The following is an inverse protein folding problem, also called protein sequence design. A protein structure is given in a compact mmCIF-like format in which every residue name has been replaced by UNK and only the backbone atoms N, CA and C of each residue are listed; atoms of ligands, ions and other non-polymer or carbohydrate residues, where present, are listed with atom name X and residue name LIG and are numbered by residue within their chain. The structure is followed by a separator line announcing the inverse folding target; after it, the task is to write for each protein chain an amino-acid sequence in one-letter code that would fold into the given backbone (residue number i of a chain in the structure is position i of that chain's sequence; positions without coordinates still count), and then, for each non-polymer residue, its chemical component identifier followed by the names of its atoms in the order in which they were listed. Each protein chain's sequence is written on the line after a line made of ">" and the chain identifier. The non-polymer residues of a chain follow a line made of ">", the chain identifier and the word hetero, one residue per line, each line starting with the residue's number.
data_IF_955068233181
#
_entry.id   IF_955068233181
#
_cell.length_a   1.000
_cell.length_b   1.000
_cell.length_c   1.000
_cell.angle_alpha   90.00
_cell.angle_beta   90.00
_cell.angle_gamma   90.00
#
_symmetry.space_group_name_H-M   'P 1'
#
loop_
_entity.id
_entity.type
_entity.pdbx_description
1 polymer ?
#
# COMPACT_ATOMS: atom_id res chain seq x y z
N UNK A 1 28.70 -26.02 19.65
CA UNK A 1 29.31 -25.04 18.16
C UNK A 1 28.14 -25.32 16.73
N UNK A 2 27.36 -26.34 16.69
CA UNK A 2 26.79 -26.10 15.56
C UNK A 2 25.29 -26.01 15.55
N UNK A 3 24.59 -25.29 16.61
CA UNK A 3 23.48 -24.49 16.88
C UNK A 3 23.75 -23.17 16.23
N UNK A 4 24.44 -22.24 16.63
CA UNK A 4 24.61 -20.98 16.17
C UNK A 4 25.08 -21.02 14.77
N UNK A 5 25.63 -22.04 14.12
CA UNK A 5 25.44 -22.13 12.47
C UNK A 5 23.95 -22.14 11.49
N UNK A 6 23.00 -22.88 11.96
CA UNK A 6 21.71 -22.78 11.84
C UNK A 6 20.67 -21.35 12.15
N UNK A 7 20.60 -20.60 13.15
CA UNK A 7 20.72 -19.33 13.25
C UNK A 7 20.99 -18.36 12.27
N UNK A 8 22.03 -18.37 11.64
CA UNK A 8 22.33 -17.48 11.53
C UNK A 8 22.17 -17.60 9.58
N UNK A 9 22.04 -18.60 9.10
CA UNK A 9 21.74 -19.08 7.84
C UNK A 9 20.42 -19.08 7.41
N UNK A 10 19.53 -18.95 8.83
CA UNK A 10 17.98 -18.43 8.90
C UNK A 10 17.76 -17.12 8.85
N UNK A 11 18.59 -16.40 9.29
CA UNK A 11 18.35 -14.86 9.09
C UNK A 11 18.73 -14.09 7.95
N UNK A 12 19.39 -14.78 7.39
CA UNK A 12 20.30 -14.22 5.98
C UNK A 12 19.39 -14.58 5.26
N UNK A 13 18.39 -15.92 5.16
CA UNK A 13 17.49 -16.31 4.43
C UNK A 13 16.66 -15.33 4.19
N UNK A 14 16.27 -15.34 5.46
CA UNK A 14 14.59 -13.89 5.85
C UNK A 14 15.28 -13.11 5.32
N UNK A 15 16.42 -12.04 4.89
CA UNK A 15 16.09 -10.83 5.07
C UNK A 15 16.22 -10.98 3.29
N UNK A 16 16.68 -11.77 2.52
CA UNK A 16 17.08 -11.91 0.68
C UNK A 16 15.71 -11.85 0.40
N UNK A 17 14.53 -13.18 1.32
CA UNK A 17 12.85 -13.12 0.76
C UNK A 17 12.31 -11.73 0.92
N UNK A 18 12.54 -11.05 1.59
CA UNK A 18 12.04 -9.54 2.18
C UNK A 18 12.31 -8.38 1.19
N UNK A 19 13.95 -8.79 0.64
CA UNK A 19 14.57 -7.80 -0.43
C UNK A 19 13.62 -8.24 -2.08
N UNK A 20 13.59 -9.53 -2.11
CA UNK A 20 12.99 -9.89 -2.94
C UNK A 20 11.11 -9.40 -3.51
N UNK A 21 10.23 -9.72 -2.04
CA UNK A 21 9.05 -9.08 -2.15
C UNK A 21 9.14 -7.48 -2.35
N UNK A 22 10.26 -6.83 -1.95
CA UNK A 22 10.33 -5.36 -1.90
C UNK A 22 10.54 -5.43 -3.68
N UNK A 23 11.28 -5.63 -4.33
CA UNK A 23 11.72 -5.34 -5.64
C UNK A 23 10.36 -5.69 -6.46
N UNK A 24 9.89 -7.23 -5.90
CA UNK A 24 8.87 -7.25 -6.98
C UNK A 24 7.48 -6.24 -7.15
N UNK A 25 7.29 -5.72 -5.87
CA UNK A 25 5.92 -4.41 -5.54
C UNK A 25 6.70 -3.45 -6.06
N UNK A 26 8.09 -3.27 -6.18
CA UNK A 26 8.57 -1.83 -7.01
C UNK A 26 8.42 -2.28 -8.70
N UNK A 27 9.03 -3.05 -8.94
CA UNK A 27 8.11 -3.53 -10.44
C UNK A 27 6.40 -3.67 -10.98
N UNK A 28 6.19 -3.86 -9.90
CA UNK A 28 4.33 -3.83 -10.48
C UNK A 28 3.79 -2.38 -10.28
N UNK A 29 4.46 -1.52 -9.34
CA UNK A 29 4.17 0.18 -9.27
C UNK A 29 4.34 0.55 -10.88
N UNK A 30 6.06 0.43 -10.97
CA UNK A 30 6.68 0.76 -12.03
C UNK A 30 5.52 0.33 -13.52
N UNK A 31 5.10 -1.06 -13.73
CA UNK A 31 4.33 -1.43 -14.48
C UNK A 31 2.97 -0.29 -14.58
N UNK A 32 2.53 -0.39 -13.33
CA UNK A 32 0.92 0.49 -13.12
C UNK A 32 1.49 1.74 -13.77
N UNK A 33 2.60 2.21 -13.24
CA UNK A 33 2.57 3.89 -13.81
C UNK A 33 2.86 4.30 -15.20
N UNK A 34 3.61 2.94 -16.11
CA UNK A 34 3.59 3.00 -17.26
C UNK A 34 1.99 2.89 -18.06
N UNK A 35 1.46 1.87 -17.51
CA UNK A 35 0.11 1.81 -18.11
C UNK A 35 -0.81 2.96 -17.74
N UNK A 36 -0.92 4.05 -16.71
CA UNK A 36 -1.57 5.35 -16.66
C UNK A 36 -0.81 5.90 -17.73
N UNK A 37 0.29 6.25 -18.02
CA UNK A 37 0.74 6.97 -18.83
C UNK A 37 0.39 6.52 -20.33
N UNK A 38 0.15 5.17 -20.72
CA UNK A 38 -0.30 5.18 -22.23
C UNK A 38 -1.68 5.59 -22.02
N UNK A 39 -2.45 5.09 -21.24
CA UNK A 39 -3.63 5.59 -20.87
C UNK A 39 -4.17 6.78 -21.18
N UNK A 40 -3.32 7.70 -20.48
CA UNK A 40 -3.59 9.55 -20.43
C UNK A 40 -2.84 9.52 -21.95
N UNK A 41 -2.02 9.46 -22.42
CA UNK A 41 -1.48 9.68 -24.04
C UNK A 41 -2.46 9.50 -25.18
N UNK A 42 -3.37 8.36 -24.69
CA UNK A 42 -4.53 7.91 -25.80
C UNK A 42 -5.55 8.94 -25.34
N UNK A 43 -5.99 9.18 -24.09
CA UNK A 43 -6.98 10.29 -24.03
C UNK A 43 -6.84 11.24 -24.36
N UNK A 44 -5.73 12.02 -24.33
CA UNK A 44 -4.91 13.22 -25.00
C UNK A 44 -5.42 13.36 -26.14
N UNK A 45 -4.62 12.15 -27.23
CA UNK A 45 -4.87 12.40 -28.35
C UNK A 45 -6.22 11.97 -28.96
N UNK A 46 -7.43 11.32 -28.61
CA UNK A 46 -8.42 11.58 -28.81
C UNK A 46 -9.19 12.89 -28.39
N UNK A 47 -8.93 12.88 -27.65
CA UNK A 47 -9.80 14.40 -26.64
C UNK A 47 -8.87 15.61 -28.17
N UNK A 48 -7.54 15.23 -28.33
CA UNK A 48 -6.82 16.69 -29.41
C UNK A 48 -7.47 16.16 -30.86
N UNK A 49 -8.05 15.15 -31.54
CA UNK A 49 -8.68 14.81 -32.64
C UNK A 49 -10.23 15.28 -32.43
N UNK A 50 -10.59 14.86 -31.52
CA UNK A 50 -11.97 15.53 -30.73
C UNK A 50 -11.88 17.16 -31.04
N UNK A 51 -10.96 17.79 -29.95
CA UNK A 51 -11.18 19.33 -30.51
C UNK A 51 -10.69 20.00 -31.70
N UNK A 52 -9.55 19.01 -32.74
CA UNK A 52 -9.78 19.58 -34.12
C UNK A 52 -10.90 19.50 -34.96
N UNK A 53 -11.69 18.16 -34.39
CA UNK A 53 -12.63 18.33 -35.28
C UNK A 53 -14.19 19.37 -34.64
N UNK A 54 -14.04 19.36 -33.87
CA UNK A 54 -15.17 20.86 -33.33
C UNK A 54 -14.74 22.10 -32.90
N UNK A 55 -13.33 22.35 -33.74
CA UNK A 55 -12.89 23.69 -33.68
C UNK A 55 -12.46 23.88 -35.72
N UNK A 56 -12.69 22.86 -36.45
CA UNK A 56 -12.48 23.10 -37.59
C UNK A 56 -14.24 23.18 -38.17
N UNK A 57 -14.98 22.57 -37.23
CA UNK A 57 -16.31 22.66 -37.71
C UNK A 57 -16.98 24.21 -37.41
N UNK A 58 -16.13 24.36 -36.89
CA UNK A 58 -16.40 26.38 -36.47
C UNK A 58 -16.55 27.30 -37.25
N UNK A 59 -15.12 27.50 -38.19
CA UNK A 59 -14.23 27.97 -38.55
C UNK A 59 -14.99 28.23 -40.26
N UNK A 60 -15.55 27.35 -40.66
CA UNK A 60 -16.18 27.25 -42.02
C UNK A 60 -17.94 27.50 -42.06
N UNK A 61 -18.41 28.56 -40.90
CA UNK A 61 -19.97 29.10 -41.03
C UNK A 61 -19.69 30.43 -41.26
N UNK A 62 -19.34 30.96 -42.02
CA UNK A 62 -20.18 32.46 -42.68
C UNK A 62 -20.44 32.20 -44.18
N UNK A 63 -21.30 31.80 -44.28
CA UNK A 63 -21.87 31.50 -45.56
C UNK A 63 -22.63 30.38 -45.57
N UNK A 64 -24.48 31.14 -45.92
CA UNK A 64 -25.52 30.00 -45.98
C UNK A 64 -25.14 28.72 -47.21
N UNK A 65 -24.84 27.88 -46.43
CA UNK A 65 -24.90 26.35 -47.07
C UNK A 65 -25.86 25.33 -46.37
N UNK A 66 -26.90 24.58 -46.97
CA UNK A 66 -27.15 23.71 -45.92
C UNK A 66 -26.72 22.55 -45.37
N UNK A 67 -26.49 22.85 -44.32
CA UNK A 67 -26.01 21.11 -43.34
C UNK A 67 -25.95 20.15 -44.57
N UNK A 68 -24.59 20.02 -44.61
CA UNK A 68 -24.24 18.89 -45.53
C UNK A 68 -24.94 17.83 -44.78
N UNK A 69 -25.92 17.03 -45.39
CA UNK A 69 -26.82 15.94 -45.86
C UNK A 69 -25.79 15.63 -46.91
N UNK A 70 -24.82 15.60 -47.60
CA UNK A 70 -24.57 14.56 -48.45
C UNK A 70 -24.62 13.24 -48.14
N UNK A 71 -26.07 12.83 -48.97
CA UNK A 71 -26.50 11.28 -48.64
C UNK A 71 -27.77 11.46 -49.15
N UNK A 72 -28.39 10.72 -49.62
CA UNK A 72 -29.71 10.20 -50.16
C UNK A 72 -30.86 11.46 -50.00
N UNK A 73 -30.96 11.61 -48.63
CA UNK A 73 -31.98 13.08 -48.73
C UNK A 73 -31.95 14.15 -49.17
N UNK A 74 -30.47 14.50 -49.44
CA UNK A 74 -30.04 15.73 -49.58
C UNK A 74 -30.90 15.36 -51.56
N UNK A 75 -30.65 14.43 -52.02
CA UNK A 75 -31.49 14.34 -53.25
C UNK A 75 -32.79 14.02 -53.61
N UNK A 76 -33.66 13.49 -52.05
CA UNK A 76 -34.75 13.82 -51.97
C UNK A 76 -35.68 15.18 -52.28
N UNK A 77 -34.88 16.24 -51.87
CA UNK A 77 -35.17 17.65 -51.45
C UNK A 77 -35.42 17.51 -52.89
N UNK A 78 -34.44 17.45 -53.73
CA UNK A 78 -33.91 17.94 -55.26
C UNK A 78 -35.17 17.54 -56.21
N UNK A 79 -34.99 16.41 -56.07
CA UNK A 79 -36.40 15.43 -56.60
C UNK A 79 -37.90 15.51 -56.51
N UNK A 80 -38.17 15.96 -54.77
CA UNK A 80 -39.11 16.82 -54.74
C UNK A 80 -39.99 17.88 -55.44
N UNK A 81 -38.51 18.41 -55.72
CA UNK A 81 -38.86 20.18 -56.34
C UNK A 81 -38.90 19.56 -57.51
N UNK A 82 -38.46 18.52 -58.09
CA UNK A 82 -39.32 18.53 -59.49
C UNK A 82 -40.03 17.65 -59.88
N UNK A 83 -40.81 17.09 -59.14
CA UNK A 83 -42.38 16.32 -58.70
C UNK A 83 -41.97 15.40 -59.70
N UNK A 84 -40.95 14.53 -59.57
CA UNK A 84 -40.47 13.32 -60.40
C UNK A 84 -40.74 12.00 -59.04
N UNK A 85 -42.30 11.84 -59.35
CA UNK A 85 -42.95 10.89 -58.50
C UNK A 85 -42.43 9.57 -58.51
N UNK A 86 -41.83 9.28 -59.34
CA UNK A 86 -41.05 7.86 -59.73
C UNK A 86 -40.03 7.48 -58.52
N UNK A 87 -39.10 8.54 -59.11
CA UNK A 87 -37.66 8.57 -58.12
C UNK A 87 -37.53 8.96 -57.11
N UNK A 88 -38.55 9.46 -56.31
CA UNK A 88 -38.75 10.14 -54.78
C UNK A 88 -39.12 8.44 -54.43
N UNK A 89 -39.88 7.82 -54.85
CA UNK A 89 -40.53 6.60 -54.41
C UNK A 89 -39.05 5.15 -54.53
N UNK A 90 -38.17 5.77 -55.14
CA UNK A 90 -36.75 4.64 -55.43
C UNK A 90 -35.83 5.24 -54.39
N UNK A 91 -35.63 6.68 -54.32
CA UNK A 91 -34.72 7.17 -53.14
C UNK A 91 -34.91 6.97 -51.64
N UNK A 92 -36.97 7.08 -51.61
CA UNK A 92 -37.18 6.36 -49.96
C UNK A 92 -36.80 5.29 -49.98
N UNK A 93 -37.11 4.40 -50.70
CA UNK A 93 -37.17 2.88 -50.51
C UNK A 93 -35.31 2.18 -50.00
N UNK A 94 -34.51 2.90 -51.01
CA UNK A 94 -33.15 2.69 -50.19
C UNK A 94 -32.76 3.58 -49.42
N UNK A 95 -33.64 4.43 -48.97
CA UNK A 95 -33.09 5.04 -47.64
C UNK A 95 -34.18 4.04 -46.44
N UNK A 96 -35.09 3.52 -46.74
CA UNK A 96 -35.74 2.82 -45.87
C UNK A 96 -34.88 1.44 -45.74
N UNK A 97 -34.42 1.10 -46.36
CA UNK A 97 -33.74 -0.53 -46.14
C UNK A 97 -32.20 0.22 -45.50
N UNK A 98 -31.61 1.38 -45.83
CA UNK A 98 -30.79 1.84 -45.11
C UNK A 98 -30.61 2.00 -43.32
N UNK A 99 -31.82 2.76 -43.53
CA UNK A 99 -32.00 2.89 -42.31
C UNK A 99 -32.47 1.59 -41.25
N UNK A 100 -33.06 0.60 -42.43
CA UNK A 100 -33.35 -0.56 -41.82
C UNK A 100 -31.97 -1.61 -41.09
N UNK A 101 -31.01 -1.50 -42.19
CA UNK A 101 -29.91 -1.85 -41.48
C UNK A 101 -28.86 -1.71 -40.62
N UNK A 102 -29.09 -0.13 -40.69
CA UNK A 102 -28.03 0.16 -39.76
C UNK A 102 -28.87 0.65 -38.69
N UNK A 103 -30.16 -0.19 -38.44
CA UNK A 103 -31.29 -0.11 -36.83
C UNK A 103 -30.72 -1.60 -36.43
N UNK A 104 -30.81 -2.85 -37.20
CA UNK A 104 -30.44 -3.89 -37.44
C UNK A 104 -28.92 -4.14 -36.55
N UNK A 105 -28.32 -3.37 -37.36
CA UNK A 105 -26.65 -3.20 -36.62
C UNK A 105 -26.49 -2.39 -35.67
N UNK A 106 -27.25 -1.87 -35.03
CA UNK A 106 -27.01 -0.98 -33.88
C UNK A 106 -27.90 -1.72 -32.63
N UNK A 107 -29.17 -2.50 -33.28
CA UNK A 107 -29.09 -3.89 -32.32
C UNK A 107 -28.78 -4.71 -31.94
N UNK A 108 -27.61 -5.22 -32.82
CA UNK A 108 -26.78 -5.78 -32.87
C UNK A 108 -25.50 -5.30 -32.06
N UNK A 109 -25.07 -4.33 -32.15
CA UNK A 109 -23.99 -3.64 -31.01
C UNK A 109 -24.81 -3.59 -29.44
N UNK A 110 -25.76 -2.87 -29.13
CA UNK A 110 -26.27 -2.77 -28.16
C UNK A 110 -26.33 -4.62 -27.54
N UNK A 111 -26.76 -5.48 -28.20
CA UNK A 111 -26.66 -6.88 -27.75
C UNK A 111 -25.50 -7.47 -27.00
N UNK A 112 -24.73 -7.21 -28.31
CA UNK A 112 -23.41 -7.38 -27.69
C UNK A 112 -22.89 -6.94 -26.29
N UNK A 113 -22.39 -5.41 -26.47
CA UNK A 113 -22.85 -4.40 -25.14
C UNK A 113 -23.27 -5.05 -24.02
N UNK A 114 -24.52 -5.58 -23.80
CA UNK A 114 -24.89 -6.13 -23.09
C UNK A 114 -24.68 -7.36 -22.33
N UNK A 115 -24.23 -8.25 -23.22
CA UNK A 115 -23.59 -9.65 -23.27
C UNK A 115 -22.28 -9.18 -22.22
N UNK A 116 -21.39 -8.19 -22.90
CA UNK A 116 -20.38 -7.82 -22.44
C UNK A 116 -20.25 -7.41 -20.87
N UNK A 117 -21.31 -6.58 -20.81
CA UNK A 117 -22.38 -6.30 -19.11
C UNK A 117 -22.06 -6.78 -18.27
N UNK A 118 -22.82 -8.54 -18.94
CA UNK A 118 -23.19 -10.02 -17.89
C UNK A 118 -21.76 -10.43 -17.19
N UNK A 119 -21.25 -10.42 -18.38
CA UNK A 119 -19.93 -10.97 -18.10
C UNK A 119 -18.78 -10.64 -17.31
N UNK A 120 -18.88 -8.88 -17.64
CA UNK A 120 -18.30 -8.50 -16.39
C UNK A 120 -18.90 -8.16 -14.96
N UNK A 121 -19.94 -8.47 -14.52
CA UNK A 121 -21.05 -8.18 -13.84
C UNK A 121 -20.65 -9.97 -12.66
N UNK A 122 -20.46 -10.82 -13.51
CA UNK A 122 -20.23 -11.92 -13.20
C UNK A 122 -18.77 -11.79 -12.67
N UNK A 123 -17.84 -11.93 -13.41
CA UNK A 123 -16.45 -11.36 -13.09
C UNK A 123 -16.08 -10.56 -11.83
N UNK A 124 -17.04 -9.45 -11.79
CA UNK A 124 -17.11 -8.85 -10.55
C UNK A 124 -17.85 -9.25 -9.31
N UNK A 125 -18.43 -10.08 -9.75
CA UNK A 125 -19.19 -11.13 -8.40
C UNK A 125 -18.14 -11.91 -7.81
N UNK A 126 -17.34 -12.71 -9.03
CA UNK A 126 -16.22 -13.24 -8.42
C UNK A 126 -15.08 -12.86 -7.60
N UNK A 127 -15.07 -11.64 -8.02
CA UNK A 127 -13.82 -10.73 -7.31
C UNK A 127 -13.83 -10.56 -6.31
N UNK A 128 -15.29 -10.07 -5.87
CA UNK A 128 -15.88 -9.91 -4.37
C UNK A 128 -15.73 -10.77 -3.59
N UNK A 129 -16.69 -12.76 -4.36
CA UNK A 129 -16.52 -13.35 -3.27
C UNK A 129 -14.96 -13.92 -2.89
N UNK A 130 -13.94 -13.48 -3.89
CA UNK A 130 -12.58 -13.71 -3.51
C UNK A 130 -11.82 -12.71 -2.68
N UNK A 131 -12.04 -11.67 -2.63
CA UNK A 131 -11.88 -10.74 -1.98
C UNK A 131 -12.20 -10.84 -0.59
N UNK A 132 -13.43 -11.11 0.16
CA UNK A 132 -14.20 -11.37 0.92
C UNK A 132 -13.65 -12.75 1.53
N UNK A 133 -13.23 -13.98 0.82
CA UNK A 133 -12.58 -14.78 1.23
C UNK A 133 -11.09 -14.50 1.37
N UNK A 134 -10.28 -13.64 0.65
CA UNK A 134 -8.87 -13.55 1.25
C UNK A 134 -9.04 -12.43 2.42
N UNK A 135 -10.10 -11.50 2.74
CA UNK A 135 -10.28 -10.75 4.15
C UNK A 135 -10.15 -11.73 5.31
N UNK A 136 -11.19 -12.36 5.19
CA UNK A 136 -11.27 -13.50 6.35
C UNK A 136 -10.04 -14.43 6.74
N UNK A 137 -9.18 -14.77 5.31
CA UNK A 137 -8.28 -15.24 5.75
C UNK A 137 -6.68 -14.64 6.37
N UNK A 138 -7.14 -12.92 5.94
CA UNK A 138 -6.20 -12.16 6.70
C UNK A 138 -6.77 -11.94 8.60
N UNK A 139 -7.60 -11.78 8.50
CA UNK A 139 -8.29 -11.93 9.90
C UNK A 139 -8.26 -12.63 10.44
N UNK A 140 -8.06 -13.97 10.29
CA UNK A 140 -7.41 -15.13 10.80
C UNK A 140 -6.30 -15.10 11.09
N UNK A 141 -4.99 -15.00 10.34
CA UNK A 141 -3.71 -14.50 10.04
C UNK A 141 -3.41 -13.54 10.98
N UNK A 142 -4.14 -12.77 11.48
CA UNK A 142 -3.86 -11.59 11.90
C UNK A 142 -4.13 -12.14 13.61
N UNK A 143 -5.38 -13.09 13.53
CA UNK A 143 -5.84 -13.25 15.32
C UNK A 143 -4.28 -14.25 15.40
N UNK A 144 -4.05 -15.69 14.57
CA UNK A 144 -3.02 -16.21 15.13
C UNK A 144 -1.57 -15.69 14.96
N UNK A 145 -1.48 -14.72 14.74
CA UNK A 145 0.08 -13.67 14.87
C UNK A 145 -0.17 -13.13 15.80
N UNK A 146 -1.43 -12.23 16.94
CA UNK A 146 -1.55 -12.42 17.85
C UNK A 146 -0.85 -12.98 19.05
N UNK A 147 -2.01 -14.34 18.39
CA UNK A 147 -1.94 -15.53 19.64
C UNK A 147 0.04 -15.40 19.93
N UNK A 148 0.25 -15.42 19.04
CA UNK A 148 1.99 -15.80 19.05
C UNK A 148 2.35 -14.71 19.72
N UNK A 149 2.60 -13.58 19.73
CA UNK A 149 2.48 -12.50 20.19
C UNK A 149 2.65 -12.16 21.36
N UNK A 150 1.90 -12.62 22.21
CA UNK A 150 1.26 -12.46 22.93
C UNK A 150 1.79 -14.21 24.27
N UNK A 151 2.08 -14.81 23.57
CA UNK A 151 2.84 -15.84 23.91
C UNK A 151 4.55 -15.86 24.05
N UNK A 152 4.88 -14.89 23.29
CA UNK A 152 6.40 -14.08 23.36
C UNK A 152 6.48 -13.11 24.32
N UNK A 153 5.33 -12.32 24.72
CA UNK A 153 5.22 -10.85 25.30
C UNK A 153 5.67 -11.80 27.33
N UNK A 154 4.59 -12.93 27.39
CA UNK A 154 4.74 -13.50 28.40
C UNK A 154 5.90 -14.31 28.81
N UNK A 155 6.79 -14.26 27.85
CA UNK A 155 8.31 -14.82 28.27
C UNK A 155 9.29 -13.62 28.58
N UNK A 156 8.56 -12.44 29.40
CA UNK A 156 9.56 -11.54 30.08
C UNK A 156 11.01 -11.99 30.78
N UNK A 157 12.57 -12.07 30.40
CA UNK A 157 13.18 -12.47 30.93
C UNK A 157 13.51 -11.58 32.09
N UNK A 158 13.86 -12.41 33.60
CA UNK A 158 13.88 -11.98 34.79
C UNK A 158 14.76 -10.96 34.85
N UNK A 159 14.31 -9.96 35.06
CA UNK A 159 14.88 -8.24 34.82
C UNK A 159 15.12 -8.16 36.27
N UNK A 160 16.61 -8.22 37.05
CA UNK A 160 16.79 -7.35 38.04
C UNK A 160 16.63 -6.08 38.08
N UNK A 161 15.95 -5.55 38.79
CA UNK A 161 15.79 -3.74 38.60
C UNK A 161 16.95 -3.13 39.78
N UNK A 162 17.75 -2.86 39.11
CA UNK A 162 19.19 -2.34 39.95
C UNK A 162 18.98 -0.80 39.79
N UNK A 163 18.00 0.08 40.23
CA UNK A 163 18.02 1.56 40.23
C UNK A 163 16.99 1.26 38.90
N UNK A 164 17.00 2.36 38.27
CA UNK A 164 16.40 2.39 36.55
C UNK A 164 16.86 1.76 35.63
N UNK A 165 18.01 0.61 35.71
CA UNK A 165 18.14 -0.06 34.70
C UNK A 165 17.58 -1.54 34.78
N UNK A 166 17.10 -1.75 34.10
CA UNK A 166 16.73 -3.48 33.33
C UNK A 166 18.12 -4.55 32.71
N UNK A 167 18.83 -4.94 33.57
CA UNK A 167 20.00 -5.51 33.39
C UNK A 167 19.24 -6.84 33.41
N UNK A 168 19.03 -8.31 32.18
CA UNK A 168 19.06 -9.09 32.14
C UNK A 168 19.85 -9.94 32.74
N UNK A 169 19.56 -10.65 33.97
CA UNK A 169 20.76 -10.74 35.56
C UNK A 169 21.60 -12.04 34.53
N UNK A 170 21.28 -12.84 33.54
CA UNK A 170 21.92 -13.53 33.24
C UNK A 170 23.02 -13.37 32.66
N UNK A 171 23.60 -12.03 31.91
CA UNK A 171 24.64 -11.61 31.65
C UNK A 171 25.73 -10.92 32.46
N UNK A 172 25.21 -10.71 33.54
CA UNK A 172 26.34 -10.17 34.75
C UNK A 172 26.55 -11.45 35.54
N UNK A 173 25.84 -12.10 35.77
CA UNK A 173 25.79 -13.60 36.63
C UNK A 173 27.19 -14.57 36.33
N UNK A 174 26.88 -14.46 35.09
CA UNK A 174 28.04 -15.83 33.99
C UNK A 174 29.27 -15.05 33.86
N UNK A 175 29.40 -13.43 33.37
CA UNK A 175 30.83 -12.68 33.59
C UNK A 175 31.53 -12.85 35.03
N UNK A 176 30.85 -12.35 36.26
CA UNK A 176 31.04 -12.33 36.91
C UNK A 176 31.59 -13.73 37.47
N UNK A 177 30.38 -14.92 37.28
CA UNK A 177 31.08 -16.71 37.56
C UNK A 177 32.21 -17.34 36.98
N UNK A 178 32.18 -16.84 35.69
CA UNK A 178 33.18 -16.87 35.21
C UNK A 178 34.76 -15.82 35.84
N UNK A 179 34.71 -14.94 36.17
CA UNK A 179 35.55 -14.46 37.03
C UNK A 179 35.98 -15.04 38.51
N UNK A 180 34.97 -15.37 38.92
CA UNK A 180 34.72 -15.77 40.58
C UNK A 180 35.64 -17.60 40.22
N UNK A 181 35.38 -18.15 39.38
CA UNK A 181 35.75 -19.49 38.58
C UNK A 181 37.14 -19.34 38.64
N UNK A 182 37.77 -18.74 37.71
CA UNK A 182 39.48 -18.60 36.83
C UNK A 182 40.04 -17.97 38.57
N UNK A 183 39.38 -17.33 39.62
CA UNK A 183 40.22 -17.00 40.42
C UNK A 183 39.99 -18.10 41.43
N UNK A 184 39.34 -18.78 41.67
CA UNK A 184 39.24 -19.77 42.81
C UNK A 184 40.55 -20.91 41.77
N UNK A 185 40.46 -21.35 40.50
CA UNK A 185 41.14 -22.36 40.34
C UNK A 185 42.78 -21.37 40.50
N UNK A 186 42.82 -20.15 40.51
CA UNK A 186 43.90 -19.52 40.37
C UNK A 186 44.72 -19.79 42.07
N UNK A 187 43.73 -19.53 42.98
CA UNK A 187 43.60 -20.10 44.44
C UNK A 187 44.26 -21.44 44.47
N UNK A 188 43.59 -22.39 43.73
CA UNK A 188 43.97 -24.07 43.91
C UNK A 188 45.04 -24.76 43.69
N UNK A 189 45.54 -23.77 42.48
CA UNK A 189 46.57 -24.38 41.86
C UNK A 189 48.15 -23.50 43.52
N UNK A 190 47.91 -23.14 44.17
CA UNK A 190 48.72 -22.51 45.02
C UNK A 190 49.23 -20.48 44.54
N UNK A 191 48.46 -20.45 43.41
CA UNK A 191 49.58 -19.61 42.85
C UNK A 191 49.05 -18.16 43.29
N UNK A 192 48.93 -17.32 44.82
CA UNK A 192 48.47 -16.71 45.44
C UNK A 192 49.14 -15.32 45.42
N UNK A 193 50.34 -15.53 44.39
CA UNK A 193 50.94 -14.43 44.37
C UNK A 193 50.72 -13.64 43.05
N UNK A 194 50.24 -14.31 42.24
CA UNK A 194 49.76 -14.46 40.77
C UNK A 194 48.63 -13.59 40.74
N UNK A 195 47.50 -13.71 41.75
CA UNK A 195 46.62 -12.80 41.97
C UNK A 195 46.71 -11.68 42.90
N UNK A 196 47.94 -11.59 43.51
CA UNK A 196 48.58 -9.87 43.76
C UNK A 196 49.65 -9.34 42.60
N UNK A 197 49.60 -10.13 41.55
CA UNK A 197 50.42 -9.48 40.50
C UNK A 197 49.94 -8.64 39.88
N UNK A 198 50.43 -7.30 39.63
CA UNK A 198 50.38 -6.40 38.98
C UNK A 198 49.91 -6.58 37.68
N UNK A 199 50.39 -7.53 36.99
CA UNK A 199 50.02 -8.22 35.58
C UNK A 199 48.72 -8.32 35.88
N UNK A 200 48.34 -9.46 37.00
CA UNK A 200 46.72 -9.62 36.72
C UNK A 200 45.63 -8.20 37.59
N UNK A 201 45.85 -7.91 37.98
CA UNK A 201 45.65 -6.94 38.53
C UNK A 201 45.06 -5.25 37.95
N UNK A 202 45.98 -5.28 36.73
CA UNK A 202 45.89 -4.54 35.19
C UNK A 202 44.67 -4.51 34.33
N UNK A 203 44.45 -6.13 33.74
CA UNK A 203 43.41 -6.54 33.05
C UNK A 203 42.26 -6.58 33.55
N UNK A 204 42.05 -6.87 35.06
CA UNK A 204 41.13 -6.44 36.02
C UNK A 204 40.64 -5.37 36.38
N UNK A 205 41.36 -3.97 36.44
CA UNK A 205 41.07 -2.85 36.60
C UNK A 205 40.40 -2.35 35.42
N UNK A 206 41.26 -2.74 34.02
CA UNK A 206 40.79 -2.19 32.49
C UNK A 206 39.16 -2.50 32.58
N UNK A 207 39.30 -3.99 33.01
CA UNK A 207 37.94 -4.19 33.08
C UNK A 207 36.39 -3.91 33.81
N UNK A 208 36.88 -3.65 34.84
CA UNK A 208 35.84 -2.65 36.07
C UNK A 208 35.23 -0.91 35.31
N UNK A 209 37.49 -0.97 35.21
CA UNK A 209 37.17 0.89 34.31
C UNK A 209 36.20 0.71 33.46
N UNK A 210 36.62 -0.10 32.83
CA UNK A 210 35.73 0.05 31.07
C UNK A 210 34.12 -0.33 31.27
N UNK A 211 34.16 -1.50 32.27
CA UNK A 211 32.28 -1.75 32.92
C UNK A 211 31.62 -0.23 33.06
N UNK A 212 32.51 0.53 33.73
CA UNK A 212 31.72 1.81 34.74
C UNK A 212 31.96 3.03 33.69
N UNK A 213 32.59 2.85 32.44
CA UNK A 213 32.73 3.89 31.79
C UNK A 213 31.30 3.52 30.69
N UNK A 214 31.56 2.51 30.24
CA UNK A 214 30.19 2.18 29.47
C UNK A 214 29.25 2.27 30.69
N UNK A 215 28.64 1.62 31.80
CA UNK A 215 27.75 1.91 32.50
C UNK A 215 27.36 3.41 32.52
N UNK A 216 28.42 4.70 32.79
CA UNK A 216 28.19 6.04 32.25
C UNK A 216 27.60 6.55 31.19
N UNK A 217 28.04 6.37 30.28
CA UNK A 217 28.05 6.67 28.91
C UNK A 217 26.51 5.97 28.29
N UNK A 218 26.09 4.81 28.92
CA UNK A 218 24.79 3.92 28.34
C UNK A 218 23.47 5.15 29.28
N UNK A 219 23.92 4.99 30.36
CA UNK A 219 22.96 6.02 31.60
C UNK A 219 23.09 7.47 31.24
N UNK A 220 23.84 7.99 30.31
CA UNK A 220 23.61 9.89 29.63
C UNK A 220 23.15 9.09 28.67
N UNK A 221 22.71 8.28 27.85
CA UNK A 221 22.29 8.08 26.43
C UNK A 221 20.35 8.15 26.86
N UNK A 222 20.43 7.54 27.92
CA UNK A 222 18.57 7.29 28.27
C UNK A 222 17.97 8.85 28.86
N UNK A 223 19.06 9.82 29.40
CA UNK A 223 18.12 10.97 29.85
C UNK A 223 18.23 12.44 28.52
N UNK A 224 18.60 11.83 27.21
CA UNK A 224 18.27 12.51 25.75
C UNK A 224 17.17 12.33 25.13
N UNK A 225 16.17 11.65 25.22
CA UNK A 225 15.19 11.14 24.47
C UNK A 225 13.84 11.53 25.42
N UNK A 226 13.30 12.47 25.65
CA UNK A 226 12.37 12.74 25.45
C UNK A 226 12.10 14.39 24.64
N UNK A 227 12.37 14.68 23.44
CA UNK A 227 11.02 15.88 23.14
C UNK A 227 9.75 15.16 22.29
N UNK A 228 8.90 15.60 23.33
CA UNK A 228 7.59 16.01 22.80
C UNK A 228 6.82 15.08 22.43
N UNK A 229 5.42 15.39 22.37
CA UNK A 229 4.03 14.75 22.68
C UNK A 229 2.92 14.01 23.22
N UNK A 230 2.87 13.86 23.96
CA UNK A 230 1.56 13.35 24.60
C UNK A 230 0.50 14.23 24.14
N UNK A 231 -0.13 14.22 23.16
CA UNK A 231 -1.43 14.63 23.07
C UNK A 231 -1.86 13.79 23.73
N UNK A 232 -3.54 14.30 24.30
CA UNK A 232 -4.35 13.78 25.06
C UNK A 232 -5.29 12.89 23.48
N UNK A 233 -5.78 11.42 23.55
CA UNK A 233 -6.98 11.54 22.66
C UNK A 233 -8.33 12.08 23.28
N UNK A 234 -8.53 12.90 22.30
CA UNK A 234 -10.11 13.34 22.44
C UNK A 234 -11.33 12.08 22.58
N UNK A 235 -12.06 11.69 23.91
CA UNK A 235 -13.11 11.07 24.11
C UNK A 235 -14.62 11.61 23.09
N UNK A 236 -14.59 10.60 22.13
CA UNK A 236 -15.74 10.87 21.65
C UNK A 236 -17.59 11.04 21.91
N UNK A 237 -17.51 10.92 23.41
CA UNK A 237 -18.82 11.18 24.05
C UNK A 237 -19.23 12.27 24.60
N UNK A 238 -18.65 13.31 24.50
CA UNK A 238 -19.49 14.88 24.94
C UNK A 238 -19.70 15.10 23.17
N UNK A 239 -21.37 14.69 23.45
CA UNK A 239 -22.45 15.67 23.27
C UNK A 239 -22.44 17.37 23.30
N UNK A 240 -22.02 18.44 22.88
CA UNK A 240 -22.47 19.41 23.09
C UNK A 240 -24.15 19.95 22.79
N UNK A 241 -24.97 20.43 23.64
CA UNK A 241 -26.24 20.33 23.99
C UNK A 241 -26.58 21.85 23.00
N UNK A 242 -27.16 22.20 21.99
CA UNK A 242 -27.48 22.77 21.44
C UNK A 242 -28.48 24.15 21.55
N UNK A 243 -27.89 25.54 21.90
CA UNK A 243 -29.39 26.01 22.28
C UNK A 243 -30.21 26.38 21.55
N UNK A 244 -31.29 26.57 22.07
CA UNK A 244 -32.34 26.91 21.67
C UNK A 244 -32.71 28.65 21.12
N UNK A 245 -32.66 29.06 20.17
CA UNK A 245 -32.75 30.77 19.91
C UNK A 245 -34.53 30.44 19.85
N UNK A 246 -35.04 31.16 20.71
CA UNK A 246 -36.25 31.68 20.65
C UNK A 246 -36.77 32.91 19.55
N UNK A 247 -37.32 32.89 18.72
CA UNK A 247 -38.42 33.39 17.38
C UNK A 247 -39.19 33.88 18.06
N UNK A 248 -38.97 35.18 18.80
CA UNK A 248 -40.21 36.36 19.13
C UNK A 248 -40.38 37.16 17.86
N UNK A 249 -41.68 37.03 17.86
CA UNK A 249 -42.99 37.74 16.69
C UNK A 249 -43.61 39.00 17.24
N UNK A 250 -42.88 39.67 15.69
CA UNK A 250 -43.46 40.90 15.66
C UNK A 250 -43.50 41.30 14.10
#
# INVERSE_FOLDING_TARGET
>A
MLVRKRKEKESKKKRINERADSEENLQSVRSWIRKIEQSTSSVSSRLSAVEKRLSGQMSETTGGKTIGIEGPIGTLFVHIKKKDTPEIARVLDSELTFLHNELVKQQQETNALKEQLEELEKTHLTMTTELQGMQNAVAELNTTMDSQRNKQVRQEPFVMHLGSLEVPVEFTGIIGGLLAFLIAILVLIGQKEVLLSPWFLIPVGFLLIGFALIKMVKNRSHRSLHPFLSLPIDDPSAQPDLPSFEKKEG
#
